data_IF_183789663240
#
_entry.id   IF_183789663240
#
_cell.length_a   1.000
_cell.length_b   1.000
_cell.length_c   1.000
_cell.angle_alpha   90.00
_cell.angle_beta   90.00
_cell.angle_gamma   90.00
#
_symmetry.space_group_name_H-M   'P 1'
#
loop_
_entity.id
_entity.type
_entity.pdbx_description
1 polymer ?
#
# COMPACT_ATOMS: atom_id res chain seq x y z
N UNK A 1 11.01 22.02 -23.80
CA UNK A 1 11.92 21.28 -23.41
C UNK A 1 13.19 22.77 -22.79
N UNK A 2 13.84 22.43 -21.67
CA UNK A 2 14.37 23.63 -21.16
C UNK A 2 15.74 23.78 -21.39
N UNK A 3 16.20 24.86 -21.99
CA UNK A 3 17.50 24.87 -22.91
C UNK A 3 18.39 25.46 -21.54
N UNK A 4 18.53 24.84 -20.44
CA UNK A 4 19.21 25.08 -19.64
C UNK A 4 20.93 24.62 -19.65
N UNK A 5 21.38 25.21 -20.26
CA UNK A 5 22.66 25.53 -20.63
C UNK A 5 24.18 25.37 -19.15
N UNK A 6 24.66 24.80 -18.80
CA UNK A 6 25.70 25.30 -17.83
C UNK A 6 25.99 26.96 -17.85
N UNK A 7 26.32 27.57 -19.35
CA UNK A 7 26.70 28.74 -19.44
C UNK A 7 25.30 29.82 -19.18
N UNK A 8 24.31 29.51 -19.09
CA UNK A 8 23.01 29.69 -19.05
C UNK A 8 22.94 29.87 -17.76
N UNK A 9 22.81 28.81 -16.61
CA UNK A 9 23.33 29.05 -15.34
C UNK A 9 24.23 29.69 -14.41
N UNK A 10 25.19 29.94 -14.91
CA UNK A 10 26.07 30.68 -14.80
C UNK A 10 26.07 32.27 -14.86
N UNK A 11 25.20 32.44 -16.22
CA UNK A 11 24.81 34.31 -16.31
C UNK A 11 23.97 34.69 -15.36
N UNK A 12 22.98 33.54 -15.10
CA UNK A 12 21.84 33.45 -14.44
C UNK A 12 22.41 33.73 -12.83
N UNK A 13 23.58 32.95 -12.06
CA UNK A 13 24.11 32.74 -10.69
C UNK A 13 24.88 34.69 -10.60
N UNK A 14 25.27 34.96 -11.64
CA UNK A 14 25.78 36.42 -11.72
C UNK A 14 24.51 37.28 -11.38
N UNK A 15 23.78 36.99 -12.60
CA UNK A 15 22.57 38.06 -12.45
C UNK A 15 21.71 37.95 -10.89
N UNK A 16 22.11 37.30 -10.50
CA UNK A 16 20.75 36.71 -9.03
C UNK A 16 21.94 37.50 -7.75
N UNK A 17 23.67 37.01 -8.28
CA UNK A 17 23.89 37.84 -7.12
C UNK A 17 24.48 39.49 -7.18
N UNK A 18 24.12 40.12 -8.41
CA UNK A 18 23.90 41.33 -8.47
C UNK A 18 22.49 41.92 -8.32
N UNK A 19 21.48 41.32 -8.43
CA UNK A 19 20.37 41.70 -8.16
C UNK A 19 20.33 41.73 -6.45
N UNK A 20 20.56 40.34 -5.97
CA UNK A 20 20.63 40.47 -4.48
C UNK A 20 22.11 41.08 -4.05
N UNK A 21 23.05 41.80 -4.67
CA UNK A 21 23.99 42.08 -3.85
C UNK A 21 25.19 41.06 -3.02
N UNK A 22 26.19 41.12 -3.62
CA UNK A 22 27.57 40.23 -3.27
C UNK A 22 27.89 40.32 -2.15
N UNK A 23 27.53 41.11 -1.55
CA UNK A 23 27.78 40.99 0.00
C UNK A 23 26.62 40.39 0.77
N UNK A 24 25.51 40.27 0.77
CA UNK A 24 24.09 39.78 1.03
C UNK A 24 24.16 37.92 0.52
N UNK A 25 24.44 37.48 -0.49
CA UNK A 25 25.13 36.18 -0.77
C UNK A 25 25.34 35.44 0.12
N UNK A 26 26.75 35.68 0.36
CA UNK A 26 27.37 34.49 1.41
C UNK A 26 26.76 34.09 2.78
N UNK A 27 25.82 35.44 3.31
CA UNK A 27 24.90 35.00 4.09
C UNK A 27 24.04 34.52 3.80
N UNK A 28 23.14 34.32 3.25
CA UNK A 28 21.76 33.52 2.36
C UNK A 28 22.64 32.37 2.73
N UNK A 29 23.42 31.64 1.77
CA UNK A 29 24.30 30.60 1.23
C UNK A 29 24.52 29.86 2.54
N UNK A 30 25.08 30.68 3.82
CA UNK A 30 24.88 30.32 4.97
C UNK A 30 24.16 29.78 5.63
N UNK A 31 22.82 30.63 5.88
CA UNK A 31 21.54 29.93 6.20
C UNK A 31 20.72 28.99 5.30
N UNK A 32 21.03 29.01 4.07
CA UNK A 32 20.95 27.69 3.27
C UNK A 32 21.54 26.30 3.77
N UNK A 33 23.04 26.83 3.94
CA UNK A 33 23.77 25.60 4.18
C UNK A 33 23.15 24.93 5.81
N UNK A 34 23.03 25.93 6.50
CA UNK A 34 22.52 25.48 7.86
C UNK A 34 21.19 24.89 8.03
N UNK A 35 20.61 25.68 7.16
CA UNK A 35 18.85 24.76 6.94
C UNK A 35 19.50 23.49 6.43
N UNK A 36 20.07 22.76 5.03
CA UNK A 36 20.28 22.06 4.20
C UNK A 36 20.53 20.83 5.24
N UNK A 37 21.67 21.35 6.62
CA UNK A 37 22.17 20.66 7.18
C UNK A 37 21.13 19.60 8.63
N UNK A 38 20.98 21.15 8.77
CA UNK A 38 19.03 20.28 9.77
C UNK A 38 18.98 19.72 9.43
N UNK A 39 18.12 19.82 7.98
CA UNK A 39 17.40 18.92 7.68
C UNK A 39 17.85 17.29 7.37
N UNK A 40 19.17 17.27 6.53
CA UNK A 40 19.70 16.31 6.67
C UNK A 40 19.92 15.56 7.67
N UNK A 41 20.02 16.07 9.35
CA UNK A 41 20.02 15.41 10.51
C UNK A 41 18.57 14.88 11.48
N UNK A 42 17.68 15.86 10.21
CA UNK A 42 16.53 15.43 10.64
C UNK A 42 15.99 14.13 10.11
N UNK A 43 16.56 13.82 9.09
CA UNK A 43 16.04 12.96 7.96
C UNK A 43 16.69 11.56 8.75
N UNK A 44 18.47 11.60 9.17
CA UNK A 44 19.00 10.46 9.43
C UNK A 44 18.63 10.67 10.56
N UNK A 45 18.03 11.18 11.73
CA UNK A 45 17.64 11.33 13.61
C UNK A 45 16.32 10.45 12.67
N UNK A 46 14.81 10.87 12.10
CA UNK A 46 13.91 10.03 11.81
C UNK A 46 14.16 8.51 10.78
N UNK A 47 15.33 8.47 10.42
CA UNK A 47 15.42 7.34 9.84
C UNK A 47 15.63 6.18 11.41
N UNK A 48 16.80 7.01 11.81
CA UNK A 48 17.22 5.72 13.41
C UNK A 48 16.01 5.89 13.82
N UNK A 49 14.93 6.37 14.15
CA UNK A 49 13.62 6.26 14.76
C UNK A 49 12.88 5.09 14.20
N UNK A 50 12.73 5.12 13.07
CA UNK A 50 12.11 4.17 12.22
C UNK A 50 12.90 2.59 12.64
N UNK A 51 14.67 2.75 12.27
CA UNK A 51 15.67 1.38 12.12
C UNK A 51 15.07 0.95 13.62
N UNK A 52 14.83 1.34 14.40
CA UNK A 52 14.67 1.33 15.97
C UNK A 52 13.50 0.21 15.61
N UNK A 53 12.45 0.93 15.67
CA UNK A 53 11.07 0.48 16.04
C UNK A 53 10.49 -0.66 14.97
N UNK A 54 11.63 -0.52 13.60
CA UNK A 54 10.65 -1.89 12.65
C UNK A 54 11.99 -3.19 12.60
N UNK A 55 12.77 -2.48 13.22
CA UNK A 55 14.23 -3.21 13.27
C UNK A 55 14.97 -3.82 11.87
N UNK A 56 14.70 -3.27 10.73
CA UNK A 56 15.45 -3.52 9.86
C UNK A 56 16.12 -2.23 9.58
N UNK A 57 17.65 -2.38 9.24
CA UNK A 57 18.70 -1.42 9.19
C UNK A 57 18.21 -0.65 7.63
N UNK A 58 17.88 0.53 7.08
CA UNK A 58 17.72 1.16 6.02
C UNK A 58 19.15 1.52 6.14
N UNK A 59 20.12 0.81 5.44
CA UNK A 59 21.23 1.54 4.50
C UNK A 59 20.77 2.40 3.48
N UNK A 60 21.80 3.95 4.07
CA UNK A 60 21.72 4.59 2.98
C UNK A 60 21.95 4.41 1.07
N UNK A 61 22.84 3.29 1.19
CA UNK A 61 23.56 2.52 -0.32
C UNK A 61 22.39 1.57 -0.75
N UNK A 62 21.51 0.47 0.34
CA UNK A 62 20.85 -0.47 -0.56
C UNK A 62 19.36 0.73 -0.88
N UNK A 63 19.26 2.01 -0.63
CA UNK A 63 18.01 2.89 -1.36
C UNK A 63 18.17 3.98 -2.49
N UNK A 64 19.84 3.70 -2.87
CA UNK A 64 20.39 4.45 -3.92
C UNK A 64 20.72 2.74 -5.07
N UNK A 65 20.68 1.62 -4.62
CA UNK A 65 20.86 0.41 -5.53
C UNK A 65 19.77 0.15 -5.56
N UNK A 66 18.77 0.40 -5.02
CA UNK A 66 17.33 -0.85 -5.09
C UNK A 66 16.24 0.55 -5.28
N UNK A 67 16.38 0.75 -6.80
CA UNK A 67 15.60 1.90 -7.23
C UNK A 67 14.09 1.62 -7.04
N UNK A 68 13.51 2.60 -6.41
CA UNK A 68 11.61 2.57 -5.83
C UNK A 68 11.15 2.48 -6.90
N UNK A 69 11.57 2.60 -8.35
CA UNK A 69 10.57 2.38 -9.37
C UNK A 69 10.97 0.92 -9.94
N UNK A 70 12.04 0.48 -9.47
CA UNK A 70 11.81 -1.75 -9.40
C UNK A 70 10.91 -2.17 -8.34
N UNK A 71 10.15 -1.41 -7.84
CA UNK A 71 8.87 -1.30 -6.99
C UNK A 71 7.93 -1.15 -7.40
N UNK A 72 7.74 -1.01 -8.92
CA UNK A 72 6.62 -0.57 -9.76
C UNK A 72 5.34 -1.32 -9.53
N UNK A 73 4.05 -0.78 -8.72
CA UNK A 73 3.04 -1.39 -8.13
C UNK A 73 2.45 -1.98 -9.69
N UNK A 74 2.89 -1.92 -11.12
CA UNK A 74 2.16 -2.33 -11.96
C UNK A 74 2.78 -3.93 -12.37
N UNK A 75 3.50 -4.19 -12.08
CA UNK A 75 4.60 -5.30 -12.27
C UNK A 75 4.19 -5.96 -11.14
N UNK A 76 4.15 -6.12 -9.73
CA UNK A 76 3.81 -6.95 -8.79
C UNK A 76 2.11 -7.35 -9.22
N UNK A 77 1.13 -6.67 -9.29
CA UNK A 77 -0.10 -7.16 -9.87
C UNK A 77 0.14 -7.62 -11.06
N UNK A 78 1.16 -7.65 -12.23
CA UNK A 78 0.77 -8.17 -13.38
C UNK A 78 1.42 -9.37 -13.29
N UNK A 79 2.25 -9.71 -12.52
CA UNK A 79 3.02 -11.05 -12.20
C UNK A 79 1.95 -11.63 -10.98
N UNK A 80 1.30 -10.89 -10.36
CA UNK A 80 0.10 -11.67 -9.26
C UNK A 80 -1.02 -12.11 -10.27
N UNK A 81 -1.37 -11.60 -11.64
CA UNK A 81 -2.53 -11.60 -13.00
C UNK A 81 -1.58 -12.97 -13.59
N UNK A 82 -0.38 -12.94 -14.12
CA UNK A 82 0.42 -13.50 -14.85
C UNK A 82 0.96 -15.09 -14.09
N UNK A 83 0.98 -15.19 -12.65
CA UNK A 83 0.87 -16.42 -12.30
C UNK A 83 -0.60 -17.21 -12.39
N UNK A 84 -0.32 -17.90 -12.81
CA UNK A 84 -1.17 -18.65 -12.68
C UNK A 84 -2.05 -19.68 -11.26
N UNK A 85 -2.38 -19.61 -10.21
CA UNK A 85 -2.98 -20.00 -9.39
C UNK A 85 -2.11 -19.63 -7.56
N UNK A 86 -1.30 -18.50 -7.91
CA UNK A 86 -0.99 -18.18 -6.57
C UNK A 86 -1.67 -16.89 -5.41
N UNK A 87 -2.95 -17.13 -5.80
CA UNK A 87 -3.77 -15.91 -4.98
C UNK A 87 -5.25 -16.01 -4.51
N UNK A 88 -5.51 -17.23 -4.79
CA UNK A 88 -6.96 -17.91 -4.42
C UNK A 88 -6.70 -18.60 -2.97
N UNK A 89 -7.02 -17.55 -2.10
CA UNK A 89 -7.11 -18.39 -0.68
C UNK A 89 -7.44 -19.99 -0.60
N UNK A 90 -6.92 -20.58 -0.76
CA UNK A 90 -6.99 -22.25 -0.70
C UNK A 90 -8.66 -22.03 0.83
N UNK A 91 -9.45 -21.83 -0.03
CA UNK A 91 -10.91 -22.14 0.98
C UNK A 91 -10.52 -23.36 1.66
N UNK A 92 -9.62 -23.42 3.19
CA UNK A 92 -9.67 -24.62 3.64
C UNK A 92 -11.49 -24.91 4.27
N UNK A 93 -12.04 -25.92 3.57
CA UNK A 93 -13.48 -26.01 4.08
C UNK A 93 -12.99 -26.72 5.53
N UNK A 94 -13.57 -26.33 6.39
CA UNK A 94 -13.77 -26.94 7.37
C UNK A 94 -15.47 -27.79 7.93
N UNK A 95 -14.74 -28.25 8.38
CA UNK A 95 -15.79 -29.38 9.11
C UNK A 95 -16.87 -28.42 9.67
N UNK A 96 -16.75 -27.79 10.53
CA UNK A 96 -17.33 -26.18 11.16
C UNK A 96 -18.04 -25.57 9.82
N UNK A 97 -17.71 -25.12 9.04
CA UNK A 97 -17.80 -24.21 7.78
C UNK A 97 -19.11 -25.08 6.94
N UNK A 98 -18.97 -26.38 7.11
CA UNK A 98 -20.22 -27.37 5.88
C UNK A 98 -21.00 -27.97 6.85
N UNK A 99 -21.05 -27.89 8.67
CA UNK A 99 -22.16 -27.76 9.32
C UNK A 99 -22.58 -26.50 9.44
N UNK A 100 -22.19 -25.32 9.64
CA UNK A 100 -23.05 -24.07 8.90
C UNK A 100 -23.32 -23.67 7.80
N UNK A 101 -22.89 -24.25 6.82
CA UNK A 101 -23.61 -24.21 5.07
C UNK A 101 -24.87 -25.26 5.67
N UNK A 102 -24.80 -26.08 5.86
CA UNK A 102 -26.39 -26.96 6.62
C UNK A 102 -27.89 -26.28 7.12
N UNK A 103 -26.97 -25.45 7.84
CA UNK A 103 -27.97 -24.54 8.46
C UNK A 103 -28.64 -23.50 7.59
N UNK A 104 -27.95 -22.97 6.86
CA UNK A 104 -28.75 -21.91 5.91
C UNK A 104 -29.67 -22.64 5.31
N UNK A 105 -30.63 -21.35 5.06
CA UNK A 105 -32.32 -22.13 4.55
C UNK A 105 -31.82 -21.29 2.92
N UNK A 106 -32.02 -22.07 2.09
CA UNK A 106 -32.57 -21.54 0.40
C UNK A 106 -33.05 -20.08 0.77
N UNK A 107 -32.28 -19.16 -0.32
CA UNK A 107 -32.84 -17.83 -0.41
C UNK A 107 -32.77 -16.96 0.90
N UNK A 108 -31.68 -17.52 1.74
CA UNK A 108 -31.05 -16.24 2.84
C UNK A 108 -30.18 -15.24 2.88
N UNK A 109 -30.54 -14.37 2.87
CA UNK A 109 -29.49 -13.05 2.45
C UNK A 109 -28.30 -12.69 3.37
N UNK A 110 -28.52 -13.01 4.40
CA UNK A 110 -27.64 -12.63 5.45
C UNK A 110 -27.45 -13.75 6.50
N UNK A 111 -25.84 -14.08 6.94
CA UNK A 111 -25.41 -14.79 7.91
C UNK A 111 -25.66 -14.09 9.31
N UNK A 112 -25.96 -14.09 10.49
CA UNK A 112 -25.40 -13.85 11.60
C UNK A 112 -24.39 -14.35 12.49
N UNK A 113 -23.22 -14.14 12.73
CA UNK A 113 -21.77 -14.92 13.04
C UNK A 113 -21.72 -13.49 14.46
N UNK A 114 -21.04 -13.95 15.47
CA UNK A 114 -20.91 -13.62 16.20
C UNK A 114 -21.52 -14.06 17.76
N UNK A 115 -20.68 -13.84 19.13
CA UNK A 115 -21.72 -14.41 19.96
C UNK A 115 -23.13 -13.26 20.17
N UNK A 116 -24.02 -13.83 21.37
CA UNK A 116 -25.10 -13.33 21.67
C UNK A 116 -25.15 -12.09 22.06
N UNK A 117 -24.04 -11.56 22.24
CA UNK A 117 -24.14 -10.01 23.08
C UNK A 117 -23.57 -9.00 21.80
N UNK A 118 -22.59 -9.85 20.85
CA UNK A 118 -22.29 -8.83 19.42
C UNK A 118 -22.57 -9.44 18.19
N UNK A 119 -23.81 -10.04 17.43
CA UNK A 119 -24.21 -10.27 16.45
C UNK A 119 -23.64 -9.52 15.53
N UNK A 120 -23.00 -10.17 14.68
CA UNK A 120 -22.54 -9.62 13.58
C UNK A 120 -23.45 -10.16 12.00
N UNK A 121 -23.83 -9.15 10.91
CA UNK A 121 -24.44 -9.56 9.79
C UNK A 121 -23.57 -9.72 8.64
N UNK A 122 -23.54 -10.71 8.21
CA UNK A 122 -22.69 -10.79 6.62
C UNK A 122 -23.75 -10.92 5.81
N UNK A 123 -23.58 -10.59 4.44
CA UNK A 123 -24.15 -10.68 3.27
C UNK A 123 -23.88 -11.72 2.51
N UNK A 124 -24.64 -12.98 2.41
CA UNK A 124 -24.28 -14.16 1.93
C UNK A 124 -23.23 -13.63 0.53
N UNK A 125 -23.74 -12.77 -0.50
CA UNK A 125 -23.07 -12.52 -1.33
C UNK A 125 -21.31 -11.39 -1.12
N UNK A 126 -21.27 -11.43 -0.54
CA UNK A 126 -19.74 -11.40 0.42
C UNK A 126 -19.11 -12.31 0.37
N UNK A 127 -19.52 -12.84 0.73
CA UNK A 127 -18.40 -14.49 1.13
C UNK A 127 -18.02 -14.56 -0.47
N UNK A 128 -17.06 -15.42 -0.64
CA UNK A 128 -16.56 -16.13 -1.65
C UNK A 128 -17.55 -17.01 -2.33
N UNK A 129 -16.47 -16.66 -3.99
CA UNK A 129 -17.66 -17.70 -4.87
C UNK A 129 -18.13 -19.16 -4.49
N UNK A 130 -16.51 -19.84 -4.40
CA UNK A 130 -16.64 -21.35 -3.58
C UNK A 130 -17.12 -21.96 -2.36
N UNK A 131 -17.34 -20.32 -1.54
CA UNK A 131 -17.76 -20.75 -0.03
C UNK A 131 -19.08 -21.84 -0.06
N UNK A 132 -19.06 -22.98 1.04
CA UNK A 132 -20.44 -23.81 0.84
C UNK A 132 -21.68 -23.49 1.39
N UNK A 133 -21.53 -22.46 2.01
CA UNK A 133 -22.33 -21.45 3.02
C UNK A 133 -23.19 -20.49 1.66
N UNK A 134 -22.44 -19.86 0.86
CA UNK A 134 -23.14 -19.00 -0.46
C UNK A 134 -23.67 -19.68 -1.71
N UNK A 135 -23.17 -21.12 -1.60
CA UNK A 135 -23.80 -22.25 -2.64
C UNK A 135 -24.98 -22.81 -2.34
N UNK A 136 -24.97 -23.00 -0.54
CA UNK A 136 -26.46 -23.40 0.10
C UNK A 136 -27.61 -22.29 -0.07
N UNK A 137 -27.01 -21.22 0.22
CA UNK A 137 -28.17 -20.08 -0.08
C UNK A 137 -28.95 -20.09 -0.92
N UNK A 138 -27.86 -19.87 -2.22
CA UNK A 138 -28.58 -20.16 -3.70
C UNK A 138 -28.96 -21.48 -4.18
N UNK A 139 -28.61 -22.41 -3.27
CA UNK A 139 -30.12 -23.48 -3.97
C UNK A 139 -31.28 -23.16 -4.17
N UNK A 140 -31.80 -23.34 -5.25
CA UNK A 140 -33.19 -22.67 -5.39
C UNK A 140 -34.02 -23.96 -4.68
N UNK A 141 -34.52 -23.91 -4.20
CA UNK A 141 -35.75 -24.46 -3.32
C UNK A 141 -36.45 -25.69 -4.80
N UNK A 142 -35.95 -26.62 -4.38
CA UNK A 142 -36.83 -27.47 -5.74
C UNK A 142 -38.17 -28.02 -5.21
N UNK A 143 -39.35 -27.55 -5.81
CA UNK A 143 -40.19 -27.47 -5.28
C UNK A 143 -40.72 -29.33 -5.07
N UNK A 144 -41.55 -29.81 -4.47
CA UNK A 144 -42.07 -31.03 -4.69
C UNK A 144 -43.21 -31.38 -5.68
N UNK A 145 -42.48 -31.90 -6.84
CA UNK A 145 -43.44 -32.43 -7.62
C UNK A 145 -44.47 -33.50 -7.47
N UNK A 146 -45.72 -32.83 -6.69
CA UNK A 146 -46.79 -33.71 -6.94
C UNK A 146 -47.21 -34.08 -8.04
#
# INVERSE_FOLDING_TARGET
>A
MFGLSFEKLFLVAIIAGLVLGPHRLPGYAQQLGQYVRNLRNFVDATRSAAERDMGIPLQRTEWESFDLRQYDPRRIVSDALQEPDAGRPEIVVTQELLDEASRVRPGQKYLITGTSSHPRRISVDSLPVDDPRRIAAQSVPVAPSE
#
